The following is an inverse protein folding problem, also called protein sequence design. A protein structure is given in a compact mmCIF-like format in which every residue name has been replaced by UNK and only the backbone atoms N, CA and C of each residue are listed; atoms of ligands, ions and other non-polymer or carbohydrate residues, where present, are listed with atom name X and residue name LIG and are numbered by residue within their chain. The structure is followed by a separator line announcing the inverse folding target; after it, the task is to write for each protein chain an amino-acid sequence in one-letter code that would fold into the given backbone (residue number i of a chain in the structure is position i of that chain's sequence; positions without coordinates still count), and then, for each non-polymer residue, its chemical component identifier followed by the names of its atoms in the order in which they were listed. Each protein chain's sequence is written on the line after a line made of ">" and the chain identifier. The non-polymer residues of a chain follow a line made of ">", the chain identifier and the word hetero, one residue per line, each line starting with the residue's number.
data_IF_489553760912
#
_entry.id   IF_489553760912
#
_cell.length_a   1.000
_cell.length_b   1.000
_cell.length_c   1.000
_cell.angle_alpha   90.00
_cell.angle_beta   90.00
_cell.angle_gamma   90.00
#
_symmetry.space_group_name_H-M   'P 1'
#
loop_
_entity.id
_entity.type
_entity.pdbx_description
1 polymer ?
#
# COMPACT_ATOMS: atom_id res chain seq x y z
N UNK A 1 41.14 6.54 6.54
CA UNK A 1 40.65 7.58 7.84
C UNK A 1 39.82 8.35 7.14
N UNK A 2 37.94 7.85 7.51
CA UNK A 2 37.34 8.57 6.77
C UNK A 2 36.87 9.71 8.14
N UNK A 3 36.48 11.09 7.74
CA UNK A 3 36.25 11.80 9.07
C UNK A 3 34.83 12.17 8.35
N UNK A 4 33.81 11.53 9.67
CA UNK A 4 32.69 11.98 9.48
C UNK A 4 32.37 13.00 9.90
N UNK A 5 32.00 13.90 9.04
CA UNK A 5 31.96 15.29 9.67
C UNK A 5 29.96 15.73 10.13
N UNK A 6 29.78 16.25 11.33
CA UNK A 6 28.57 15.94 11.82
C UNK A 6 28.35 17.39 11.72
N UNK A 7 27.32 18.14 11.00
CA UNK A 7 26.50 19.34 10.82
C UNK A 7 25.72 19.89 11.61
N UNK A 8 25.55 21.25 11.80
CA UNK A 8 24.28 21.93 11.82
C UNK A 8 24.14 22.79 10.84
N UNK A 9 22.94 23.05 10.36
CA UNK A 9 22.44 24.02 9.34
C UNK A 9 21.51 25.17 9.70
N UNK A 10 21.38 26.58 9.37
CA UNK A 10 20.48 27.35 9.96
C UNK A 10 20.47 28.64 8.60
N UNK A 11 18.91 29.14 8.58
CA UNK A 11 18.88 30.09 7.91
C UNK A 11 19.25 31.69 8.35
N UNK A 12 19.66 32.37 7.73
CA UNK A 12 19.55 34.04 8.34
C UNK A 12 18.89 34.54 7.65
N UNK A 13 18.04 35.03 7.67
CA UNK A 13 17.42 36.49 7.36
C UNK A 13 17.75 37.77 7.41
N UNK A 14 18.84 38.03 6.75
CA UNK A 14 19.61 39.15 7.27
C UNK A 14 19.02 40.09 5.85
N UNK A 15 18.43 41.11 5.92
CA UNK A 15 18.21 42.05 4.63
C UNK A 15 19.05 42.32 3.74
N UNK A 16 19.85 42.15 4.08
CA UNK A 16 21.74 42.96 3.54
C UNK A 16 21.85 41.71 3.16
N UNK A 17 22.34 40.94 4.04
CA UNK A 17 23.40 39.46 3.47
C UNK A 17 22.29 38.39 4.07
N UNK A 18 21.40 38.16 3.22
CA UNK A 18 20.60 36.57 3.53
C UNK A 18 21.22 35.77 2.66
N UNK A 19 21.39 34.33 3.84
CA UNK A 19 22.60 33.67 4.22
C UNK A 19 21.62 31.90 4.34
N UNK A 20 22.49 30.90 3.85
CA UNK A 20 22.15 29.70 4.47
C UNK A 20 23.59 29.42 4.77
N UNK A 21 24.06 28.74 6.40
CA UNK A 21 25.21 28.65 6.78
C UNK A 21 24.69 27.17 7.61
N UNK A 22 26.50 27.02 7.90
CA UNK A 22 26.67 25.25 9.00
C UNK A 22 27.39 25.62 9.55
N UNK A 23 27.86 24.59 10.49
CA UNK A 23 28.97 24.42 11.36
C UNK A 23 28.86 23.08 11.36
N UNK A 24 30.27 22.93 12.17
CA UNK A 24 29.99 21.68 13.16
C UNK A 24 29.38 21.44 13.82
N UNK A 25 29.07 20.71 14.47
CA UNK A 25 27.50 20.25 15.30
C UNK A 25 28.15 20.83 16.73
N UNK A 26 29.41 20.89 17.36
CA UNK A 26 30.06 21.62 18.74
C UNK A 26 30.04 23.09 18.43
N UNK A 27 29.85 23.46 16.99
CA UNK A 27 29.51 24.77 17.00
C UNK A 27 30.88 25.94 15.65
N UNK A 28 31.99 24.48 15.92
CA UNK A 28 33.73 25.15 15.25
C UNK A 28 32.98 25.14 13.42
N UNK A 29 34.11 25.95 12.67
CA UNK A 29 33.81 25.91 11.40
C UNK A 29 32.83 25.89 10.55
N UNK A 30 32.44 27.66 11.12
CA UNK A 30 31.45 27.96 10.64
C UNK A 30 31.61 28.23 8.90
N UNK A 31 30.65 28.38 8.02
CA UNK A 31 30.59 28.16 6.68
C UNK A 31 29.46 28.45 6.20
N UNK A 32 29.22 29.73 5.22
CA UNK A 32 28.24 30.21 4.59
C UNK A 32 28.15 29.38 3.61
N UNK A 33 27.09 28.39 3.19
CA UNK A 33 26.95 27.57 2.19
C UNK A 33 26.06 27.92 0.63
N UNK A 34 25.41 28.91 1.38
CA UNK A 34 24.29 29.61 0.18
C UNK A 34 24.38 30.89 0.38
N UNK A 35 24.72 32.15 -0.31
CA UNK A 35 24.64 33.67 -0.02
C UNK A 35 24.41 34.48 -1.32
N UNK A 36 24.41 33.80 -2.62
CA UNK A 36 24.18 34.30 -3.95
C UNK A 36 23.04 34.25 -4.49
N UNK A 37 22.00 35.19 -5.12
CA UNK A 37 20.30 34.63 -5.50
C UNK A 37 20.10 34.39 -4.02
N UNK A 38 19.62 34.89 -3.23
CA UNK A 38 18.85 34.10 -1.92
C UNK A 38 18.40 35.46 -1.67
N UNK A 39 16.86 35.59 -0.85
CA UNK A 39 16.80 36.84 -0.64
C UNK A 39 15.85 36.24 1.04
N UNK A 40 14.91 35.91 1.19
CA UNK A 40 14.25 35.43 2.79
C UNK A 40 14.09 33.86 2.77
N UNK A 41 15.26 33.33 2.87
CA UNK A 41 15.72 32.26 3.78
C UNK A 41 14.59 32.02 4.77
N UNK A 42 13.24 31.23 5.06
CA UNK A 42 12.60 31.01 6.21
C UNK A 42 12.61 29.55 6.80
N UNK A 43 12.14 28.66 6.40
CA UNK A 43 12.07 27.09 6.60
C UNK A 43 13.55 26.08 5.58
N UNK A 44 13.96 25.48 6.60
CA UNK A 44 15.12 24.55 6.21
C UNK A 44 14.99 23.17 6.61
N UNK A 45 15.22 22.19 5.95
CA UNK A 45 14.97 20.83 6.14
C UNK A 45 15.90 19.61 5.69
N UNK A 46 16.14 18.92 5.73
CA UNK A 46 17.51 18.08 5.49
C UNK A 46 17.21 16.47 4.96
N UNK A 47 17.30 16.08 3.65
CA UNK A 47 17.33 15.01 3.27
C UNK A 47 18.63 14.05 3.73
N UNK A 48 19.24 13.32 5.02
CA UNK A 48 20.45 12.94 5.56
C UNK A 48 20.63 11.72 4.40
N UNK A 49 19.61 11.20 3.77
CA UNK A 49 20.06 10.19 3.10
C UNK A 49 20.56 10.35 1.41
N UNK A 50 19.74 11.63 1.38
CA UNK A 50 20.22 11.89 -0.07
C UNK A 50 21.56 13.15 -0.26
N UNK A 51 21.52 13.60 0.60
CA UNK A 51 22.50 14.72 1.33
C UNK A 51 22.72 16.11 0.78
N UNK A 52 21.46 15.86 0.99
CA UNK A 52 20.31 17.33 0.08
C UNK A 52 20.00 18.15 1.44
N UNK A 53 20.09 19.47 1.39
CA UNK A 53 19.20 20.68 2.09
C UNK A 53 17.97 20.90 0.95
N UNK A 54 16.83 21.47 1.49
CA UNK A 54 16.01 21.85 0.99
C UNK A 54 15.09 23.20 1.74
N UNK A 55 15.10 24.00 1.25
CA UNK A 55 14.70 25.30 2.08
C UNK A 55 13.41 25.94 1.46
N UNK A 56 12.94 27.05 1.84
CA UNK A 56 11.99 27.70 1.40
C UNK A 56 12.60 29.62 0.93
N UNK A 57 12.31 30.30 0.20
CA UNK A 57 13.09 31.57 0.08
C UNK A 57 11.64 32.10 -0.51
N UNK A 58 11.37 33.15 0.42
CA UNK A 58 10.78 34.05 -0.24
C UNK A 58 11.45 35.01 -0.76
N UNK A 59 10.55 35.50 -1.82
CA UNK A 59 11.42 37.07 -2.65
C UNK A 59 10.19 37.93 -3.03
N UNK A 60 10.66 38.95 -3.39
CA UNK A 60 9.80 40.25 -3.67
C UNK A 60 8.23 39.95 -4.52
N UNK A 61 7.55 40.48 -4.45
CA UNK A 61 5.93 40.62 -5.77
C UNK A 61 5.42 39.10 -4.97
N UNK A 62 5.42 38.82 -4.05
CA UNK A 62 4.64 37.68 -3.36
C UNK A 62 4.87 36.37 -3.94
N UNK A 63 6.52 35.81 -4.37
CA UNK A 63 7.02 34.90 -5.13
C UNK A 63 7.44 34.21 -3.70
N UNK A 64 7.73 32.99 -3.93
CA UNK A 64 8.31 32.06 -3.23
C UNK A 64 9.00 31.15 -4.09
N UNK A 65 10.58 30.49 -3.78
CA UNK A 65 11.10 29.24 -4.57
C UNK A 65 11.12 28.33 -3.35
N UNK A 66 10.86 26.78 -3.82
CA UNK A 66 11.51 25.91 -2.70
C UNK A 66 12.95 25.37 -3.82
N UNK A 67 14.21 25.58 -2.85
CA UNK A 67 15.19 25.19 -3.79
C UNK A 67 15.79 23.79 -2.57
N UNK A 68 16.84 23.58 -3.18
CA UNK A 68 17.54 22.16 -3.08
C UNK A 68 18.99 22.39 -3.37
N UNK A 69 20.21 21.89 -2.73
CA UNK A 69 21.84 22.20 -2.69
C UNK A 69 22.53 20.97 -2.20
N UNK A 70 23.28 20.51 -2.50
CA UNK A 70 24.39 19.40 -1.51
C UNK A 70 24.48 20.37 0.07
N UNK A 71 24.56 18.88 0.47
CA UNK A 71 25.54 19.87 2.03
C UNK A 71 26.06 20.79 1.78
N UNK A 72 26.93 20.74 1.20
CA UNK A 72 28.32 21.96 0.79
C UNK A 72 27.89 22.96 0.59
N UNK A 73 26.59 23.23 -0.37
CA UNK A 73 25.92 24.60 -1.23
C UNK A 73 25.56 24.49 -2.70
N UNK A 74 26.61 22.90 -2.84
CA UNK A 74 26.60 22.22 -4.46
C UNK A 74 25.52 22.40 -5.44
N UNK A 75 25.37 21.84 -6.57
CA UNK A 75 24.52 21.21 -7.20
C UNK A 75 23.08 22.36 -6.75
N UNK A 76 22.88 23.36 -6.59
CA UNK A 76 22.04 24.32 -6.53
C UNK A 76 20.45 23.82 -7.68
N UNK A 77 19.48 24.28 -7.07
CA UNK A 77 18.69 23.72 -7.87
C UNK A 77 17.48 24.69 -7.17
N UNK A 78 16.19 25.15 -7.96
CA UNK A 78 14.92 25.34 -7.75
C UNK A 78 14.18 24.00 -8.30
N UNK A 79 13.48 23.68 -6.92
CA UNK A 79 12.39 22.76 -7.36
C UNK A 79 11.03 22.79 -7.32
N UNK A 80 10.47 24.11 -6.93
CA UNK A 80 9.34 24.55 -6.90
C UNK A 80 9.31 26.38 -6.80
N UNK A 81 8.44 26.98 -7.98
CA UNK A 81 7.97 28.32 -7.91
C UNK A 81 6.77 28.40 -7.94
N UNK A 82 6.68 29.07 -6.65
CA UNK A 82 5.14 29.77 -6.79
C UNK A 82 4.50 31.20 -6.54
N UNK A 83 3.29 31.64 -6.00
CA UNK A 83 3.05 32.71 -6.12
C UNK A 83 2.04 32.76 -5.37
N UNK A 84 1.89 34.34 -4.60
CA UNK A 84 0.58 33.89 -3.37
C UNK A 84 0.38 33.38 -2.28
N UNK A 85 1.40 32.47 -2.13
CA UNK A 85 1.50 31.99 -1.04
C UNK A 85 2.65 31.77 -0.01
N UNK A 86 2.95 32.05 1.25
CA UNK A 86 3.64 32.53 2.46
C UNK A 86 4.47 31.03 2.70
N UNK A 87 4.97 30.37 1.99
CA UNK A 87 5.59 29.26 2.67
C UNK A 87 6.29 29.74 4.44
N UNK A 88 5.50 28.74 5.09
CA UNK A 88 6.25 28.63 6.88
C UNK A 88 6.79 27.97 6.89
N UNK A 89 6.67 26.39 7.07
CA UNK A 89 7.84 25.56 7.18
C UNK A 89 7.53 24.70 5.60
N UNK A 90 8.46 23.38 6.14
CA UNK A 90 8.78 22.88 5.13
C UNK A 90 9.47 21.59 5.85
N UNK A 91 9.38 20.09 5.19
CA UNK A 91 10.04 18.95 5.71
C UNK A 91 9.28 18.01 4.58
N UNK A 92 10.63 17.35 4.40
CA UNK A 92 11.30 15.88 2.97
C UNK A 92 10.33 14.86 4.24
N UNK A 93 9.70 14.37 3.49
CA UNK A 93 9.31 12.30 3.46
C UNK A 93 9.06 11.70 2.68
N UNK A 94 10.04 10.58 2.29
CA UNK A 94 10.30 9.82 1.06
C UNK A 94 10.28 10.42 0.19
N UNK A 95 10.22 10.35 -1.15
CA UNK A 95 10.05 11.70 -2.33
C UNK A 95 8.90 12.25 -2.33
N UNK A 96 8.81 12.60 -1.24
CA UNK A 96 7.63 14.08 -1.24
C UNK A 96 8.26 15.23 -0.70
N UNK A 97 8.39 16.56 -1.00
CA UNK A 97 8.51 17.73 -0.24
C UNK A 97 7.04 18.34 0.35
N UNK A 98 7.08 18.43 1.49
CA UNK A 98 5.85 18.76 2.10
C UNK A 98 6.10 20.22 2.55
N UNK A 99 5.06 21.25 1.98
CA UNK A 99 5.44 22.88 2.82
C UNK A 99 3.85 23.35 3.30
N UNK A 100 3.59 24.04 3.96
CA UNK A 100 2.64 24.48 4.81
C UNK A 100 2.90 26.32 3.85
N UNK A 101 1.20 26.76 3.96
CA UNK A 101 1.04 28.15 3.74
C UNK A 101 0.45 28.56 4.66
N UNK A 102 -0.63 30.21 4.71
CA UNK A 102 -1.59 30.25 5.31
C UNK A 102 -3.00 29.68 5.79
N UNK A 103 -3.11 28.32 4.85
CA UNK A 103 -4.41 27.69 4.88
C UNK A 103 -4.42 26.28 4.46
N UNK A 104 -2.83 25.74 3.64
CA UNK A 104 -2.83 24.89 3.53
C UNK A 104 -1.78 23.98 3.55
N UNK A 105 -1.94 22.63 3.78
CA UNK A 105 -0.48 22.26 3.07
C UNK A 105 -0.16 21.84 1.84
N UNK A 106 0.95 21.62 1.01
CA UNK A 106 1.25 20.69 -0.10
C UNK A 106 2.17 20.18 -0.41
N UNK A 107 1.79 19.48 -1.13
CA UNK A 107 3.29 18.34 -1.70
C UNK A 107 3.61 18.42 -2.73
N UNK A 108 4.55 18.29 -2.93
CA UNK A 108 5.79 18.38 -4.38
C UNK A 108 6.28 16.78 -4.22
N UNK A 109 5.81 16.48 -5.08
CA UNK A 109 6.53 15.23 -5.69
C UNK A 109 7.90 15.33 -6.52
N UNK A 110 9.07 14.85 -5.55
CA UNK A 110 10.29 15.00 -6.06
C UNK A 110 10.95 13.97 -7.58
N UNK A 111 9.62 12.96 -8.23
CA UNK A 111 9.82 12.54 -9.11
C UNK A 111 8.58 13.49 -10.90
N UNK A 112 8.01 14.14 -9.58
CA UNK A 112 7.59 15.21 -11.09
C UNK A 112 7.98 16.22 -11.19
N UNK A 113 7.87 16.77 -12.50
CA UNK A 113 8.72 18.19 -13.07
C UNK A 113 7.46 19.11 -11.99
N UNK A 114 8.29 19.69 -10.91
CA UNK A 114 8.01 20.73 -10.90
C UNK A 114 5.98 21.60 -10.37
N UNK A 115 5.73 20.37 -9.75
CA UNK A 115 4.24 20.83 -9.33
C UNK A 115 4.05 20.39 -7.86
N UNK A 116 3.52 21.57 -7.49
CA UNK A 116 2.96 21.26 -6.13
C UNK A 116 1.43 21.21 -6.29
N UNK A 117 1.00 19.75 -5.56
CA UNK A 117 -0.33 19.32 -5.11
C UNK A 117 -0.79 19.70 -3.57
N UNK A 118 -1.97 19.91 -3.72
CA UNK A 118 -2.98 20.63 -2.70
C UNK A 118 -2.93 18.96 -1.82
N UNK A 119 -2.27 18.80 -0.89
CA UNK A 119 -2.35 17.83 0.12
C UNK A 119 -3.62 17.80 1.51
N UNK A 120 -3.63 18.99 2.11
CA UNK A 120 -4.76 19.61 2.71
C UNK A 120 -5.50 20.45 2.97
N UNK A 121 -6.44 21.03 3.12
CA UNK A 121 -7.06 22.56 3.43
C UNK A 121 -7.10 22.81 4.82
N UNK A 122 -7.32 23.96 5.42
CA UNK A 122 -7.10 24.11 6.59
C UNK A 122 -7.74 26.20 6.32
N UNK A 123 -9.39 25.95 5.91
CA UNK A 123 -9.75 27.26 5.84
C UNK A 123 -9.42 28.07 6.89
N UNK A 124 -9.52 28.14 7.85
CA UNK A 124 -9.77 28.68 9.21
C UNK A 124 -8.31 28.53 10.00
N UNK A 125 -7.44 27.68 9.31
CA UNK A 125 -6.38 27.56 10.47
C UNK A 125 -5.07 28.03 9.85
N UNK A 126 -4.26 28.25 10.65
CA UNK A 126 -2.57 28.93 9.71
C UNK A 126 -1.65 27.50 10.06
N UNK A 127 -1.55 26.58 9.49
CA UNK A 127 -0.70 25.50 9.75
C UNK A 127 1.10 26.30 9.73
N UNK A 128 1.55 26.31 11.13
CA UNK A 128 2.91 27.15 11.39
C UNK A 128 3.98 26.12 11.21
N UNK A 129 4.05 24.71 11.26
CA UNK A 129 4.83 23.75 11.29
C UNK A 129 4.64 22.73 10.34
N UNK A 130 5.26 21.56 9.81
CA UNK A 130 5.04 20.47 9.24
C UNK A 130 6.37 20.31 9.65
N UNK A 131 6.52 18.19 10.06
CA UNK A 131 7.51 17.64 10.18
C UNK A 131 6.84 16.22 9.76
N UNK A 132 7.64 15.68 9.03
CA UNK A 132 7.53 14.36 8.70
C UNK A 132 7.90 13.36 10.13
N UNK A 133 7.03 12.11 10.22
CA UNK A 133 7.69 10.88 11.06
C UNK A 133 7.09 10.00 10.00
N UNK A 134 8.01 9.35 9.65
CA UNK A 134 8.05 7.92 8.77
C UNK A 134 7.97 6.55 9.43
N UNK A 135 6.89 6.62 10.30
CA UNK A 135 6.81 5.50 11.48
C UNK A 135 6.41 3.94 11.02
N UNK A 136 7.90 3.50 9.65
CA UNK A 136 7.04 2.24 9.38
C UNK A 136 8.85 1.61 9.64
N UNK A 137 9.89 1.78 10.72
CA UNK A 137 10.73 1.29 11.42
C UNK A 137 10.18 1.06 12.14
N UNK A 138 10.74 -0.81 12.83
CA UNK A 138 10.67 -1.17 14.07
C UNK A 138 9.29 -1.94 13.97
N UNK A 139 9.37 -3.40 13.96
CA UNK A 139 8.98 -4.26 14.67
C UNK A 139 10.12 -5.22 15.05
N UNK A 140 10.39 -4.84 16.57
CA UNK A 140 11.21 -5.73 17.11
C UNK A 140 11.52 -7.10 17.72
N UNK A 141 12.08 -7.89 17.32
CA UNK A 141 12.33 -9.11 18.53
C UNK A 141 13.83 -9.70 18.19
N UNK A 142 14.34 -9.45 19.33
CA UNK A 142 15.76 -9.86 19.85
C UNK A 142 16.85 -9.94 19.23
N UNK A 143 18.10 -9.02 19.92
CA UNK A 143 19.50 -9.11 19.13
C UNK A 143 19.65 -8.47 17.66
N UNK A 144 19.94 -7.45 17.60
CA UNK A 144 21.17 -6.38 16.75
C UNK A 144 22.28 -8.11 15.32
N UNK A 145 20.86 -8.05 15.18
CA UNK A 145 21.65 -8.77 13.87
C UNK A 145 20.61 -8.64 12.23
N UNK A 146 21.06 -7.54 11.44
CA UNK A 146 20.35 -7.74 10.13
C UNK A 146 20.53 -9.17 9.67
N UNK A 147 19.46 -10.27 9.43
CA UNK A 147 19.91 -11.45 8.82
C UNK A 147 19.77 -11.01 7.82
N UNK A 148 20.17 -11.76 6.40
CA UNK A 148 20.01 -11.90 5.30
C UNK A 148 19.79 -13.50 4.92
N UNK A 149 18.46 -13.78 4.74
CA UNK A 149 18.03 -14.95 4.07
C UNK A 149 18.45 -14.51 2.66
N UNK A 150 19.71 -15.06 2.06
CA UNK A 150 19.72 -15.46 1.04
C UNK A 150 18.81 -16.70 0.89
N UNK A 151 18.11 -16.77 -0.26
CA UNK A 151 17.45 -18.00 -0.94
C UNK A 151 18.96 -18.58 -1.17
N UNK A 152 18.82 -19.92 -0.85
CA UNK A 152 19.43 -21.08 -1.47
C UNK A 152 19.39 -21.40 -3.03
N UNK A 153 20.19 -21.00 -3.92
CA UNK A 153 20.52 -21.14 -5.13
C UNK A 153 19.71 -22.91 -4.86
N UNK A 154 18.71 -23.37 -5.25
CA UNK A 154 18.32 -24.42 -5.86
C UNK A 154 19.32 -24.83 -7.31
N UNK A 155 20.38 -25.16 -7.27
CA UNK A 155 20.66 -25.82 -8.34
C UNK A 155 19.63 -26.79 -8.96
N UNK A 156 19.51 -26.51 -10.33
CA UNK A 156 18.88 -27.82 -10.91
C UNK A 156 20.27 -28.69 -11.16
N UNK A 157 19.86 -29.11 -10.99
CA UNK A 157 20.35 -30.69 -12.45
C UNK A 157 19.10 -31.98 -11.94
N UNK A 158 19.08 -32.49 -13.03
CA UNK A 158 18.96 -33.67 -13.35
C UNK A 158 17.57 -34.36 -12.95
N UNK A 159 16.83 -35.25 -14.06
CA UNK A 159 15.69 -36.32 -14.18
C UNK A 159 16.32 -37.41 -13.88
N UNK A 160 15.48 -37.86 -13.07
CA UNK A 160 15.37 -40.03 -12.95
C UNK A 160 14.31 -40.13 -13.00
N UNK A 161 13.93 -40.97 -14.01
CA UNK A 161 12.51 -41.85 -14.15
C UNK A 161 12.57 -42.69 -13.34
N UNK A 162 11.36 -42.77 -12.83
CA UNK A 162 10.39 -44.17 -13.47
C UNK A 162 9.01 -43.69 -12.23
N UNK A 163 8.08 -43.94 -12.21
CA UNK A 163 6.79 -44.52 -12.62
C UNK A 163 6.40 -45.84 -11.91
N UNK A 164 4.79 -44.94 -11.36
CA UNK A 164 3.55 -45.85 -10.71
C UNK A 164 2.55 -45.40 -11.42
N UNK A 165 1.52 -45.97 -11.47
CA UNK A 165 0.31 -45.91 -12.16
C UNK A 165 -0.76 -46.49 -11.16
N UNK A 166 -2.07 -45.46 -10.91
CA UNK A 166 -3.03 -45.53 -10.65
C UNK A 166 -4.45 -45.13 -11.40
N UNK A 167 -5.11 -45.83 -11.78
CA UNK A 167 -6.24 -45.30 -12.77
C UNK A 167 -7.76 -44.62 -12.00
N UNK A 168 -8.46 -43.89 -13.01
CA UNK A 168 -9.55 -43.60 -13.14
C UNK A 168 -10.52 -42.63 -12.95
N UNK A 169 -10.84 -41.82 -14.05
CA UNK A 169 -12.06 -41.04 -14.10
C UNK A 169 -13.20 -42.06 -14.44
N UNK A 170 -14.69 -41.89 -13.76
CA UNK A 170 -15.64 -42.66 -13.87
C UNK A 170 -16.50 -41.63 -14.67
N UNK A 171 -16.85 -41.51 -16.22
CA UNK A 171 -17.93 -41.76 -16.80
C UNK A 171 -18.43 -42.83 -16.74
N UNK A 172 -20.12 -42.92 -16.59
CA UNK A 172 -20.99 -43.90 -16.77
C UNK A 172 -21.38 -44.02 -18.42
N UNK A 173 -21.35 -44.98 -18.72
CA UNK A 173 -22.18 -45.66 -20.15
C UNK A 173 -22.37 -46.91 -19.84
N UNK A 174 -23.56 -46.83 -20.29
CA UNK A 174 -24.18 -48.31 -20.39
C UNK A 174 -23.77 -49.07 -21.49
N UNK A 175 -24.07 -50.57 -21.17
CA UNK A 175 -23.67 -51.75 -22.26
C UNK A 175 -23.70 -51.85 -23.69
N UNK A 176 -24.55 -51.10 -24.22
CA UNK A 176 -25.49 -51.12 -25.32
C UNK A 176 -25.43 -49.97 -26.04
N UNK A 177 -24.38 -49.76 -26.23
CA UNK A 177 -24.36 -47.97 -27.13
C UNK A 177 -25.13 -47.20 -27.48
N UNK A 178 -26.45 -47.38 -26.94
CA UNK A 178 -27.30 -46.19 -27.01
C UNK A 178 -26.88 -45.12 -25.88
N UNK A 179 -27.36 -43.20 -26.61
CA UNK A 179 -26.99 -42.43 -25.58
C UNK A 179 -28.08 -42.63 -24.74
N UNK A 180 -28.38 -42.81 -23.59
CA UNK A 180 -29.69 -42.28 -22.99
C UNK A 180 -29.36 -41.13 -22.08
N UNK A 181 -30.47 -40.03 -23.09
CA UNK A 181 -30.96 -38.88 -22.47
C UNK A 181 -31.53 -38.91 -21.42
N UNK A 182 -31.18 -38.33 -20.15
CA UNK A 182 -31.23 -38.84 -18.79
C UNK A 182 -33.21 -37.71 -19.11
N UNK A 183 -33.95 -38.52 -18.62
CA UNK A 183 -35.03 -38.01 -18.56
C UNK A 183 -35.01 -36.90 -17.68
N UNK A 184 -35.53 -35.75 -18.48
CA UNK A 184 -36.29 -34.57 -18.19
C UNK A 184 -37.77 -35.12 -17.73
N UNK A 185 -37.60 -34.82 -16.07
CA UNK A 185 -38.94 -34.90 -16.16
C UNK A 185 -39.62 -33.91 -16.62
N UNK A 186 -40.53 -34.10 -17.55
CA UNK A 186 -41.23 -33.24 -17.89
C UNK A 186 -42.14 -32.77 -17.36
N UNK A 187 -42.42 -31.73 -16.47
CA UNK A 187 -42.89 -31.59 -15.15
C UNK A 187 -44.16 -31.52 -15.80
N UNK A 188 -45.19 -32.05 -15.72
CA UNK A 188 -46.96 -31.72 -16.01
C UNK A 188 -46.75 -30.32 -16.01
N UNK A 189 -47.66 -29.65 -17.32
CA UNK A 189 -47.93 -27.95 -17.32
C UNK A 189 -48.71 -27.73 -15.58
N UNK A 190 -47.95 -27.71 -14.58
CA UNK A 190 -48.48 -27.07 -13.53
C UNK A 190 -49.20 -25.58 -13.42
N UNK A 191 -50.26 -25.52 -14.12
CA UNK A 191 -51.28 -24.80 -13.98
C UNK A 191 -51.65 -24.55 -12.68
N UNK A 192 -51.41 -23.66 -12.15
CA UNK A 192 -51.72 -23.51 -10.52
C UNK A 192 -52.81 -22.28 -10.84
N UNK A 193 -54.38 -22.75 -10.37
CA UNK A 193 -55.29 -22.12 -10.01
C UNK A 193 -54.82 -21.36 -8.39
N UNK A 194 -54.41 -20.22 -8.25
CA UNK A 194 -54.30 -19.28 -7.31
C UNK A 194 -55.83 -18.78 -6.61
N UNK A 195 -55.57 -18.49 -5.36
CA UNK A 195 -57.20 -17.91 -4.43
C UNK A 195 -57.79 -16.76 -5.00
N UNK A 196 -57.07 -15.94 -5.66
CA UNK A 196 -58.21 -15.01 -6.62
C UNK A 196 -58.38 -15.30 -8.20
N UNK A 197 -57.97 -16.72 -8.18
CA UNK A 197 -58.84 -16.90 -9.72
C UNK A 197 -57.88 -17.16 -11.03
N UNK A 198 -56.73 -16.39 -10.36
CA UNK A 198 -55.70 -16.20 -11.65
C UNK A 198 -54.98 -17.79 -12.05
N UNK A 199 -54.55 -17.52 -12.91
CA UNK A 199 -54.09 -19.40 -13.63
C UNK A 199 -52.07 -18.77 -13.49
N UNK A 200 -51.41 -19.70 -12.42
CA UNK A 200 -50.28 -19.03 -12.60
C UNK A 200 -49.67 -20.31 -13.08
N UNK A 201 -48.16 -20.83 -12.86
CA UNK A 201 -47.05 -21.73 -13.97
C UNK A 201 -46.04 -21.32 -12.82
N UNK A 202 -46.07 -23.11 -12.17
CA UNK A 202 -44.47 -23.04 -11.40
C UNK A 202 -43.15 -23.46 -12.49
N UNK A 203 -43.17 -23.63 -13.67
CA UNK A 203 -42.35 -23.99 -14.22
C UNK A 203 -41.01 -23.02 -14.63
N UNK A 204 -41.45 -21.45 -14.64
CA UNK A 204 -41.51 -19.91 -15.24
C UNK A 204 -40.20 -19.62 -14.01
N UNK A 205 -40.66 -19.89 -12.94
CA UNK A 205 -40.04 -20.14 -11.79
C UNK A 205 -38.96 -20.75 -10.67
N UNK A 206 -38.37 -20.31 -9.88
CA UNK A 206 -37.31 -21.51 -9.26
C UNK A 206 -38.03 -21.43 -7.48
N UNK A 207 -37.55 -22.34 -7.33
CA UNK A 207 -37.44 -22.24 -5.63
C UNK A 207 -39.18 -22.37 -5.32
N UNK A 208 -40.08 -22.88 -6.72
CA UNK A 208 -41.54 -23.26 -5.94
C UNK A 208 -42.24 -21.80 -6.13
N UNK A 209 -41.61 -20.30 -6.73
CA UNK A 209 -41.89 -19.48 -6.96
C UNK A 209 -43.55 -19.19 -7.91
N UNK A 210 -44.11 -18.65 -8.00
CA UNK A 210 -45.63 -18.52 -9.51
C UNK A 210 -45.47 -17.44 -10.01
N UNK A 211 -45.98 -18.13 -11.64
CA UNK A 211 -45.62 -16.87 -12.38
C UNK A 211 -46.83 -16.52 -12.77
N UNK A 212 -47.36 -14.89 -12.63
CA UNK A 212 -48.28 -14.11 -12.29
C UNK A 212 -47.79 -13.18 -13.26
N UNK A 213 -48.87 -12.60 -14.40
CA UNK A 213 -48.76 -11.51 -14.66
C UNK A 213 -47.64 -10.67 -14.86
N UNK A 214 -46.63 -11.82 -16.16
CA UNK A 214 -45.10 -11.19 -16.46
C UNK A 214 -44.50 -11.19 -15.43
N UNK A 215 -44.50 -11.69 -14.15
CA UNK A 215 -43.49 -11.63 -13.26
C UNK A 215 -43.28 -13.19 -12.56
N UNK A 216 -42.35 -13.57 -11.41
CA UNK A 216 -42.64 -14.82 -10.36
C UNK A 216 -43.08 -13.89 -9.44
N UNK A 217 -43.97 -14.47 -8.73
CA UNK A 217 -44.18 -14.01 -7.06
C UNK A 217 -43.92 -15.40 -6.23
N UNK A 218 -42.53 -15.11 -5.35
CA UNK A 218 -41.94 -15.95 -4.37
C UNK A 218 -42.40 -16.35 -3.37
N UNK A 219 -41.76 -17.40 -3.08
CA UNK A 219 -42.06 -18.18 -1.61
C UNK A 219 -41.36 -17.37 -0.47
N UNK A 220 -42.15 -17.47 0.90
CA UNK A 220 -41.29 -16.61 2.10
C UNK A 220 -39.82 -17.42 1.71
N UNK A 221 -38.64 -16.31 1.96
CA UNK A 221 -37.23 -16.82 1.76
C UNK A 221 -36.92 -16.76 0.77
N UNK A 222 -37.50 -15.96 -0.71
CA UNK A 222 -36.96 -16.31 -1.82
C UNK A 222 -37.08 -15.06 -2.51
N UNK A 223 -36.34 -14.35 -3.23
CA UNK A 223 -36.57 -13.26 -4.11
C UNK A 223 -35.63 -13.22 -5.32
N UNK A 224 -35.65 -12.25 -6.41
CA UNK A 224 -35.09 -12.56 -7.59
C UNK A 224 -35.98 -12.27 -8.75
N UNK A 225 -36.18 -12.24 -9.68
CA UNK A 225 -36.60 -11.98 -11.01
C UNK A 225 -37.36 -13.28 -11.29
N UNK A 226 -36.77 -14.64 -11.06
CA UNK A 226 -37.04 -15.64 -11.10
C UNK A 226 -37.44 -16.60 -9.69
N UNK A 227 -37.19 -16.19 -8.32
CA UNK A 227 -37.53 -16.63 -7.70
C UNK A 227 -36.03 -17.31 -6.92
N UNK A 228 -34.89 -17.48 -7.47
CA UNK A 228 -33.37 -17.95 -8.21
C UNK A 228 -32.90 -17.43 -6.91
N UNK A 229 -32.77 -16.51 -5.72
CA UNK A 229 -32.29 -16.04 -4.59
C UNK A 229 -33.22 -16.55 -3.55
N UNK A 230 -31.84 -16.72 -2.39
CA UNK A 230 -32.84 -16.67 -0.80
C UNK A 230 -32.34 -15.46 -0.32
N UNK A 231 -33.33 -14.55 0.55
CA UNK A 231 -33.26 -13.52 1.63
C UNK A 231 -32.35 -13.28 2.30
N UNK A 232 -31.87 -14.48 2.76
CA UNK A 232 -30.60 -14.96 3.74
C UNK A 232 -29.41 -14.47 3.08
N UNK A 233 -29.29 -14.48 1.63
CA UNK A 233 -27.77 -14.19 1.06
C UNK A 233 -28.10 -13.20 0.29
N UNK A 234 -29.25 -12.14 0.50
CA UNK A 234 -29.49 -10.46 -0.11
C UNK A 234 -28.07 -10.12 1.09
N UNK A 235 -27.15 -9.53 0.22
CA UNK A 235 -26.22 -7.90 0.37
C UNK A 235 -25.35 -9.02 1.24
N UNK A 236 -25.50 -10.38 2.05
CA UNK A 236 -25.21 -11.12 3.28
C UNK A 236 -23.42 -11.76 2.63
N UNK A 237 -23.09 -11.86 2.01
CA UNK A 237 -21.81 -12.44 1.52
C UNK A 237 -20.84 -10.98 0.58
N UNK A 238 -19.80 -10.22 0.65
CA UNK A 238 -19.39 -9.14 0.32
C UNK A 238 -18.35 -9.41 -0.92
N UNK A 239 -17.62 -10.30 -0.52
CA UNK A 239 -16.90 -10.76 -1.90
C UNK A 239 -16.67 -12.09 -2.32
N UNK A 240 -18.02 -12.93 -1.79
CA UNK A 240 -17.60 -14.70 -1.97
C UNK A 240 -19.28 -14.76 -2.80
N UNK A 241 -19.48 -16.58 -2.39
CA UNK A 241 -20.14 -17.35 -3.08
C UNK A 241 -21.56 -17.66 -1.61
N UNK A 242 -22.83 -17.36 -2.02
CA UNK A 242 -23.62 -17.67 -0.54
C UNK A 242 -24.21 -18.74 -0.60
N UNK A 243 -24.26 -20.19 0.19
CA UNK A 243 -25.03 -21.04 0.22
C UNK A 243 -26.17 -20.74 1.86
N UNK A 244 -26.98 -21.79 1.61
CA UNK A 244 -27.48 -21.26 2.85
C UNK A 244 -27.70 -23.44 3.27
N UNK A 245 -28.43 -23.13 4.53
CA UNK A 245 -28.25 -25.18 4.98
C UNK A 245 -29.60 -25.24 4.77
N UNK A 246 -30.06 -25.74 5.62
CA UNK A 246 -31.73 -26.59 5.91
C UNK A 246 -32.28 -25.94 7.20
N UNK A 247 -31.43 -25.16 7.91
CA UNK A 247 -32.40 -24.33 8.63
C UNK A 247 -32.23 -23.05 8.42
N UNK A 248 -32.23 -22.86 7.08
CA UNK A 248 -31.87 -21.14 6.45
C UNK A 248 -30.90 -20.26 6.93
N UNK A 249 -29.99 -20.70 7.53
CA UNK A 249 -28.33 -20.11 7.57
C UNK A 249 -27.75 -19.67 6.74
N UNK A 250 -27.49 -18.71 6.48
CA UNK A 250 -26.29 -18.43 5.11
C UNK A 250 -24.95 -18.42 5.44
N UNK A 251 -24.24 -18.98 4.99
CA UNK A 251 -22.70 -19.84 4.77
C UNK A 251 -22.06 -19.08 3.64
N UNK A 252 -20.86 -17.99 3.90
CA UNK A 252 -19.87 -17.66 2.61
C UNK A 252 -19.15 -18.97 1.77
N UNK A 253 -18.77 -18.75 0.63
CA UNK A 253 -17.43 -19.66 0.52
C UNK A 253 -16.31 -18.44 -0.25
N UNK A 254 -15.31 -18.63 0.33
CA UNK A 254 -14.38 -17.03 0.29
C UNK A 254 -13.49 -17.29 -0.82
N UNK A 255 -13.13 -16.68 -2.06
CA UNK A 255 -11.95 -16.17 -3.06
C UNK A 255 -10.57 -16.70 -1.65
N UNK A 256 -9.87 -17.03 -2.01
CA UNK A 256 -8.40 -17.07 -1.49
C UNK A 256 -7.62 -16.09 -1.57
N UNK A 257 -8.34 -14.64 -1.33
CA UNK A 257 -8.11 -13.53 -0.92
C UNK A 257 -8.52 -12.69 -0.05
N UNK A 258 -9.68 -13.29 0.07
CA UNK A 258 -10.91 -12.37 0.93
C UNK A 258 -11.02 -13.89 2.04
N UNK A 259 -11.35 -13.35 3.50
CA UNK A 259 -11.74 -13.90 4.47
C UNK A 259 -12.47 -12.82 5.06
N UNK A 260 -13.17 -13.77 6.69
CA UNK A 260 -14.11 -13.54 7.52
C UNK A 260 -15.47 -14.45 7.00
N UNK A 261 -16.44 -14.16 8.05
CA UNK A 261 -17.85 -14.74 7.70
C UNK A 261 -18.28 -14.16 6.79
N UNK A 262 -18.28 -13.28 6.29
CA UNK A 262 -18.45 -12.61 4.82
C UNK A 262 -18.08 -12.32 3.82
N UNK A 263 -16.74 -12.88 3.67
CA UNK A 263 -15.77 -13.05 3.54
C UNK A 263 -15.42 -11.20 2.90
N UNK A 264 -15.45 -10.67 3.72
CA UNK A 264 -15.53 -9.07 4.38
C UNK A 264 -13.90 -8.07 4.44
N UNK A 265 -12.69 -9.21 5.09
CA UNK A 265 -11.22 -8.82 5.13
C UNK A 265 -10.42 -9.15 3.78
N UNK A 266 -10.03 -8.35 3.05
CA UNK A 266 -9.02 -8.63 1.94
C UNK A 266 -7.71 -8.57 2.86
N UNK A 267 -7.45 -9.79 2.90
CA UNK A 267 -5.82 -10.14 3.22
C UNK A 267 -4.82 -9.55 2.70
N UNK A 268 -4.84 -9.03 1.20
CA UNK A 268 -3.47 -8.28 0.37
C UNK A 268 -3.79 -7.07 0.79
N UNK A 269 -4.76 -6.16 1.09
CA UNK A 269 -5.16 -5.01 1.63
C UNK A 269 -4.02 -4.57 2.31
N UNK A 270 -3.22 -3.48 2.21
CA UNK A 270 -2.24 -3.03 2.39
C UNK A 270 -1.16 -3.74 3.58
N UNK A 271 -1.25 -5.27 3.11
CA UNK A 271 -0.10 -6.37 3.90
C UNK A 271 1.43 -5.88 2.86
N UNK A 272 1.46 -5.98 1.88
CA UNK A 272 3.05 -5.91 1.46
C UNK A 272 2.84 -4.53 0.78
N UNK A 273 4.52 -4.12 1.56
CA UNK A 273 4.77 -2.64 1.25
C UNK A 273 6.12 -2.24 0.13
N UNK A 274 6.15 -1.11 -0.16
CA UNK A 274 7.31 -0.51 -0.80
C UNK A 274 7.27 -1.06 -2.19
N UNK A 275 6.15 -2.09 -3.13
CA UNK A 275 5.37 -2.49 -4.18
C UNK A 275 5.74 -3.96 -4.26
N UNK A 276 5.78 -4.78 -3.47
CA UNK A 276 5.46 -5.27 -3.07
C UNK A 276 4.26 -6.89 -3.32
N UNK A 277 4.35 -7.68 -4.30
CA UNK A 277 3.57 -8.50 -4.61
C UNK A 277 2.41 -9.27 -3.60
N UNK A 278 0.85 -9.09 -3.58
CA UNK A 278 0.91 -10.43 -2.65
C UNK A 278 0.10 -11.28 -3.18
N UNK A 279 0.69 -12.78 -2.88
CA UNK A 279 0.21 -13.82 -3.39
C UNK A 279 -0.43 -14.67 -2.54
N UNK A 280 -1.57 -15.11 -2.40
CA UNK A 280 -2.89 -15.74 -1.60
C UNK A 280 -2.09 -16.90 -1.84
N UNK A 281 -1.70 -18.02 -0.78
CA UNK A 281 -1.03 -19.05 -0.54
C UNK A 281 -2.27 -20.17 -0.18
N UNK A 282 -3.29 -19.78 0.92
CA UNK A 282 -4.31 -20.30 1.13
C UNK A 282 -5.21 -19.56 1.58
N UNK A 283 -6.72 -19.78 2.28
CA UNK A 283 -7.80 -18.79 2.73
C UNK A 283 -7.16 -18.31 4.43
N UNK A 284 -6.44 -18.26 5.09
CA UNK A 284 -5.53 -18.18 6.04
C UNK A 284 -3.70 -17.48 5.73
N UNK A 285 -2.98 -17.68 4.84
CA UNK A 285 -1.74 -17.54 4.54
C UNK A 285 -1.71 -16.69 3.39
N UNK A 286 -0.73 -15.98 3.41
CA UNK A 286 -0.21 -15.03 2.46
C UNK A 286 0.98 -14.70 2.06
N UNK A 287 1.87 -14.52 1.15
CA UNK A 287 3.15 -14.12 0.74
C UNK A 287 3.48 -12.82 0.07
N UNK A 288 4.42 -12.08 0.40
CA UNK A 288 4.91 -10.63 -0.45
C UNK A 288 6.10 -11.28 -0.98
N UNK A 289 6.20 -11.10 -2.48
CA UNK A 289 7.42 -10.96 -3.62
C UNK A 289 7.90 -9.63 -3.51
N UNK A 290 8.80 -9.52 -3.00
CA UNK A 290 9.43 -8.10 -2.99
C UNK A 290 10.60 -8.14 -4.22
N UNK A 291 10.21 -6.62 -4.42
CA UNK A 291 10.89 -6.26 -5.75
C UNK A 291 12.32 -6.04 -5.35
N UNK A 292 13.38 -6.58 -6.20
CA UNK A 292 14.77 -5.89 -6.01
C UNK A 292 14.78 -4.66 -5.06
N UNK A 293 15.79 -5.07 -4.17
CA UNK A 293 16.33 -3.97 -2.83
C UNK A 293 15.81 -3.93 -1.66
N UNK A 294 14.32 -5.02 -1.76
CA UNK A 294 13.35 -4.73 -0.39
C UNK A 294 13.44 -6.43 -0.03
N UNK A 295 12.97 -6.19 1.54
CA UNK A 295 13.22 -7.55 1.94
C UNK A 295 12.18 -7.75 3.36
N UNK A 296 12.24 -9.05 3.75
CA UNK A 296 11.49 -8.99 4.80
C UNK A 296 9.59 -9.75 4.49
N UNK A 297 8.95 -10.35 5.27
CA UNK A 297 7.86 -10.90 5.03
C UNK A 297 6.83 -9.88 4.79
N UNK A 298 6.40 -8.73 4.81
CA UNK A 298 5.79 -7.51 4.17
C UNK A 298 6.60 -6.92 3.18
N UNK A 299 7.75 -6.72 2.89
CA UNK A 299 8.47 -6.33 1.95
C UNK A 299 8.92 -4.83 2.66
N UNK A 300 8.93 -4.92 4.24
CA UNK A 300 9.51 -3.52 4.67
C UNK A 300 10.58 -3.31 5.06
N UNK A 301 11.53 -3.97 4.86
CA UNK A 301 12.86 -3.89 4.53
C UNK A 301 13.28 -3.56 3.60
N UNK A 302 14.63 -2.41 3.45
CA UNK A 302 15.44 -2.09 2.39
C UNK A 302 16.72 -1.93 2.40
N UNK A 303 17.15 -2.85 1.08
CA UNK A 303 18.20 -2.92 1.42
C UNK A 303 19.55 -1.28 1.63
N UNK A 304 19.13 -0.47 1.03
CA UNK A 304 19.82 0.53 0.67
C UNK A 304 19.62 1.50 2.44
N UNK A 305 18.75 1.30 3.01
CA UNK A 305 18.00 1.84 4.14
C UNK A 305 18.91 1.12 5.42
N UNK A 306 18.72 -0.28 5.24
CA UNK A 306 20.03 -1.43 6.01
C UNK A 306 21.51 -0.87 6.09
N UNK A 307 21.89 -0.57 4.63
CA UNK A 307 23.55 0.09 4.54
C UNK A 307 23.57 1.23 5.11
N UNK A 308 22.72 2.26 5.58
CA UNK A 308 22.89 3.40 5.86
C UNK A 308 22.54 2.88 7.29
N UNK A 309 21.64 2.09 7.89
CA UNK A 309 22.14 1.96 9.10
C UNK A 309 22.84 1.12 9.84
N UNK A 310 23.80 0.12 8.88
CA UNK A 310 25.25 -0.41 9.11
C UNK A 310 26.34 1.03 8.99
N UNK A 311 25.72 2.09 8.42
CA UNK A 311 27.30 2.99 8.57
C UNK A 311 27.12 3.83 9.58
N UNK A 312 25.34 3.78 10.47
CA UNK A 312 25.39 4.71 11.47
C UNK A 312 26.20 4.21 12.95
N UNK A 313 25.56 2.67 12.56
CA UNK A 313 25.84 1.70 14.19
C UNK A 313 27.00 1.33 14.59
N UNK A 314 27.76 1.73 13.71
CA UNK A 314 30.13 1.41 13.72
C UNK A 314 30.31 2.34 14.14
N UNK A 315 29.23 3.59 14.53
CA UNK A 315 30.01 4.63 15.35
C UNK A 315 29.43 4.98 16.82
N UNK A 316 28.79 3.78 17.54
CA UNK A 316 28.18 3.80 18.49
C UNK A 316 29.03 2.83 19.44
N UNK A 317 29.52 1.99 19.03
CA UNK A 317 29.94 0.74 19.71
C UNK A 317 31.31 0.43 20.05
N UNK A 318 32.18 1.72 20.37
CA UNK A 318 33.49 1.58 20.31
C UNK A 318 34.31 0.86 21.84
N UNK A 319 33.53 1.50 22.38
CA UNK A 319 33.50 0.76 23.85
C UNK A 319 33.09 0.19 24.65
N UNK A 320 33.05 -1.31 23.94
CA UNK A 320 33.00 -2.61 24.79
C UNK A 320 33.50 -3.65 23.70
N UNK A 321 34.37 -5.04 24.01
CA UNK A 321 35.04 -5.67 23.50
C UNK A 321 33.78 -7.24 23.32
N UNK A 322 34.18 -7.90 22.85
CA UNK A 322 35.16 -8.42 21.62
C UNK A 322 34.48 -9.27 20.63
N UNK A 323 36.09 -9.44 19.89
CA UNK A 323 35.95 -10.26 18.53
C UNK A 323 34.43 -11.23 18.27
N UNK A 324 33.63 -11.08 17.18
CA UNK A 324 33.33 -12.15 16.04
C UNK A 324 31.89 -11.12 15.35
N UNK A 325 32.28 -10.46 14.42
CA UNK A 325 31.16 -10.55 13.51
C UNK A 325 31.27 -9.53 12.48
N UNK A 326 32.21 -9.44 12.24
CA UNK A 326 32.33 -8.03 10.73
C UNK A 326 30.71 -8.06 9.60
N UNK A 327 30.77 -7.12 9.98
CA UNK A 327 29.15 -6.93 8.73
C UNK A 327 30.48 -6.69 7.48
N UNK A 328 29.64 -8.60 6.72
CA UNK A 328 30.27 -8.49 5.56
C UNK A 328 29.38 -8.21 4.34
#
# INVERSE_FOLDING_TARGET
>A
MSFYFSYIFWTNVDYNQPSIDRSDINGANRKRIIGNDIFQPYSITIDILNQVIYWTDEREMEYFRIERANLDGGNRQVIYTGRYQEPTAISIGFNRVYFTDRTNVWAIDLNSANNASLFMNYPKMAPMAVITSDSKYYSYENNSQCFFPTRPKHDSPKAVTEIDEFTRAQTKINKDGTRVVSEEIVGEESTVLLPNGELGNRSACHNNGVWINASCVCKEGYHGSRCELHLACYNYCVRGTCEVDVSGAATCSCPLQFSGPRCEVDMCAGRCQNGGTCIPIDVNQTHCECPSGYFGNHCEGSEFLCRAYCLLKNDVDRFALPETSSCR
#
